data_IF_872960212402
#
_entry.id   IF_872960212402
#
_cell.length_a   1.000
_cell.length_b   1.000
_cell.length_c   1.000
_cell.angle_alpha   90.00
_cell.angle_beta   90.00
_cell.angle_gamma   90.00
#
_symmetry.space_group_name_H-M   'P 1'
#
loop_
_entity.id
_entity.type
_entity.pdbx_description
1 polymer ?
#
# COMPACT_ATOMS: atom_id res chain seq x y z
N UNK A 1 10.20 -1.18 -10.00
CA UNK A 1 9.30 -0.62 -9.01
C UNK A 1 8.84 -2.19 -7.90
N UNK A 2 9.07 -2.95 -8.27
CA UNK A 2 8.62 -4.26 -7.27
C UNK A 2 9.93 -4.38 -6.52
N UNK A 3 11.03 -4.62 -7.16
CA UNK A 3 12.26 -4.77 -6.33
C UNK A 3 12.83 -2.97 -5.41
N UNK A 4 12.12 -2.39 -5.75
CA UNK A 4 12.33 -1.02 -4.56
C UNK A 4 11.69 -1.28 -3.60
N UNK A 5 10.40 -1.97 -3.86
CA UNK A 5 9.29 -1.71 -3.05
C UNK A 5 9.56 -3.00 -1.71
N UNK A 6 10.19 -3.87 -2.52
CA UNK A 6 10.84 -5.36 -1.24
C UNK A 6 11.68 -4.94 -0.73
N UNK A 7 12.76 -3.91 -0.98
CA UNK A 7 14.18 -3.18 -0.18
C UNK A 7 13.26 -2.25 0.52
N UNK A 8 12.89 -1.40 0.07
CA UNK A 8 11.98 -0.86 1.12
C UNK A 8 11.36 -1.49 2.50
N UNK A 9 10.79 -2.18 2.23
CA UNK A 9 10.05 -3.35 2.96
C UNK A 9 10.96 -4.33 3.76
N UNK A 10 12.16 -4.41 3.77
CA UNK A 10 13.22 -5.22 4.42
C UNK A 10 13.74 -4.34 5.10
N UNK A 11 14.07 -2.93 4.81
CA UNK A 11 14.54 -2.24 5.67
C UNK A 11 13.78 -1.69 6.87
N UNK A 12 12.84 -1.87 6.60
CA UNK A 12 11.53 -1.24 7.67
C UNK A 12 10.93 -2.49 8.67
N UNK A 13 10.80 -3.57 7.86
CA UNK A 13 11.10 -4.90 8.78
C UNK A 13 12.17 -5.26 9.21
N UNK A 14 13.48 -4.64 9.04
CA UNK A 14 14.60 -4.50 10.38
C UNK A 14 14.98 -3.57 11.24
N UNK A 15 13.56 -3.00 11.38
CA UNK A 15 13.28 -1.57 12.33
C UNK A 15 13.86 -0.06 11.50
N UNK A 16 14.01 -0.34 10.35
CA UNK A 16 14.73 1.11 9.86
C UNK A 16 13.40 1.80 10.13
N UNK A 17 13.37 3.38 10.52
CA UNK A 17 12.08 4.14 10.65
C UNK A 17 12.37 4.56 9.24
N UNK A 18 11.09 4.68 8.54
CA UNK A 18 11.11 5.17 7.08
C UNK A 18 10.14 6.28 7.09
N UNK A 19 9.94 7.51 8.34
CA UNK A 19 9.52 8.20 8.59
C UNK A 19 9.77 9.00 10.20
N UNK A 20 10.03 10.50 10.03
CA UNK A 20 10.52 11.26 11.26
C UNK A 20 9.48 11.97 11.69
N UNK A 21 7.91 11.96 11.21
CA UNK A 21 7.07 12.72 11.78
C UNK A 21 7.28 12.96 12.93
N UNK A 22 7.32 14.44 13.68
CA UNK A 22 7.55 14.87 15.16
C UNK A 22 6.83 14.95 16.03
N UNK A 23 5.72 15.11 14.82
CA UNK A 23 4.19 15.51 15.48
C UNK A 23 3.21 14.67 14.62
N UNK A 24 2.29 13.88 15.39
CA UNK A 24 1.11 13.02 14.63
C UNK A 24 0.14 13.98 13.79
N UNK A 25 0.02 13.58 12.47
CA UNK A 25 -0.73 14.26 11.62
C UNK A 25 -2.17 13.87 11.56
N UNK A 26 -3.02 14.49 11.03
CA UNK A 26 -4.24 14.40 10.88
C UNK A 26 -4.69 13.43 9.66
N UNK A 27 -5.85 12.67 9.45
CA UNK A 27 -6.01 11.94 8.14
C UNK A 27 -5.55 13.01 6.88
N UNK A 28 -5.94 14.39 6.46
CA UNK A 28 -5.49 15.02 5.96
C UNK A 28 -4.30 15.14 5.27
N UNK A 29 -3.83 15.97 6.59
CA UNK A 29 -2.05 15.30 6.61
C UNK A 29 -1.17 14.43 6.06
N UNK A 30 -1.65 12.95 6.72
CA UNK A 30 -0.71 12.17 6.22
C UNK A 30 -1.50 11.67 4.76
N UNK A 31 -2.61 11.89 4.17
CA UNK A 31 -3.01 11.62 2.73
C UNK A 31 -2.10 13.00 1.94
N UNK A 32 -1.85 13.91 2.35
CA UNK A 32 -1.39 15.08 1.23
C UNK A 32 0.60 14.59 1.90
N UNK A 33 0.43 14.00 2.30
CA UNK A 33 2.22 13.47 2.54
C UNK A 33 2.65 12.07 1.98
N UNK A 34 1.64 11.39 1.52
CA UNK A 34 1.41 10.78 1.20
C UNK A 34 0.85 10.60 -0.60
N UNK A 35 0.90 11.36 -0.68
CA UNK A 35 -0.10 11.96 -2.15
C UNK A 35 -1.17 10.83 -2.89
N UNK A 36 -2.25 10.76 -1.50
CA UNK A 36 -2.96 9.90 -1.49
C UNK A 36 -4.05 10.54 -1.38
N UNK A 37 -5.33 9.80 -1.39
CA UNK A 37 -6.52 10.43 -0.51
C UNK A 37 -7.00 9.71 1.05
N UNK A 38 -7.54 10.56 1.57
CA UNK A 38 -8.10 10.36 2.94
C UNK A 38 -9.13 8.70 3.19
N UNK A 39 -10.04 8.72 1.97
CA UNK A 39 -10.48 7.42 1.27
C UNK A 39 -9.51 5.94 1.43
N UNK A 40 -9.14 6.11 0.83
CA UNK A 40 -7.89 5.08 0.53
C UNK A 40 -7.24 4.96 2.10
N UNK A 41 -6.55 5.58 2.97
CA UNK A 41 -5.86 5.82 4.15
C UNK A 41 -7.28 4.66 5.02
N UNK A 42 -8.97 5.40 4.77
CA UNK A 42 -9.66 4.58 5.63
C UNK A 42 -10.06 3.24 5.15
N UNK A 43 -10.09 3.24 3.59
CA UNK A 43 -10.10 2.05 3.05
C UNK A 43 -8.87 1.07 4.03
N UNK A 44 -7.61 1.01 4.11
CA UNK A 44 -6.34 0.38 4.34
C UNK A 44 -6.70 0.32 5.78
N UNK A 45 -7.56 1.18 6.73
CA UNK A 45 -7.86 0.81 7.93
C UNK A 45 -9.00 -0.22 8.49
N UNK A 46 -9.85 -0.10 7.33
CA UNK A 46 -10.99 -1.02 7.46
C UNK A 46 -10.80 -2.28 6.85
N UNK A 47 -9.62 -2.28 6.00
CA UNK A 47 -8.83 -3.61 5.06
C UNK A 47 -8.09 -4.33 6.15
N UNK A 48 -7.78 -3.68 7.29
CA UNK A 48 -6.98 -4.46 8.42
C UNK A 48 -5.62 -4.20 7.94
N UNK A 49 -5.29 -3.55 7.05
CA UNK A 49 -3.44 -2.79 6.65
C UNK A 49 -2.94 -1.81 7.59
N UNK A 50 -3.79 -1.19 7.91
CA UNK A 50 -3.47 -0.35 8.98
C UNK A 50 -4.15 -0.24 10.35
N UNK A 51 -3.44 -0.24 11.44
CA UNK A 51 -4.10 0.03 12.96
C UNK A 51 -3.69 1.78 12.98
N UNK A 52 -4.72 3.06 13.19
CA UNK A 52 -4.25 3.99 13.70
C UNK A 52 -4.58 4.33 14.71
N UNK A 53 -3.89 4.65 15.90
CA UNK A 53 -4.45 5.07 17.17
C UNK A 53 -5.08 6.43 16.59
N UNK A 54 -6.46 6.48 18.20
CA UNK A 54 -7.23 7.95 18.17
C UNK A 54 -6.91 8.70 19.47
N UNK A 55 -7.35 9.98 18.78
CA UNK A 55 -6.98 10.72 20.35
C UNK A 55 -7.87 10.43 21.41
N UNK A 56 -7.68 10.61 22.76
CA UNK A 56 -8.54 9.99 23.28
C UNK A 56 -9.73 10.85 23.60
N UNK A 57 -9.75 12.05 23.70
CA UNK A 57 -10.67 13.02 23.77
C UNK A 57 -11.51 13.22 22.80
N UNK A 58 -10.90 13.01 21.44
CA UNK A 58 -11.44 14.19 20.68
C UNK A 58 -11.66 13.16 19.12
N UNK A 59 -11.57 11.42 19.62
CA UNK A 59 -11.96 10.62 18.74
C UNK A 59 -10.59 10.66 17.46
N UNK A 60 -10.81 11.68 16.98
CA UNK A 60 -9.47 11.81 15.92
C UNK A 60 -8.51 10.39 15.25
N UNK A 61 -8.19 9.95 14.68
CA UNK A 61 -7.28 9.23 14.30
C UNK A 61 -5.77 10.63 14.00
N UNK A 62 -4.77 9.35 14.72
CA UNK A 62 -3.56 10.56 14.86
C UNK A 62 -2.60 9.47 14.22
N UNK A 63 -1.91 9.79 12.95
CA UNK A 63 -0.60 9.33 12.38
C UNK A 63 0.28 9.78 12.65
N UNK A 64 1.04 8.81 13.61
CA UNK A 64 2.43 9.51 13.39
C UNK A 64 3.75 8.66 12.60
N UNK A 65 4.63 8.49 13.33
CA UNK A 65 5.69 8.29 12.27
C UNK A 65 5.67 7.07 12.19
N UNK A 66 5.01 6.03 12.96
CA UNK A 66 5.13 4.47 12.31
C UNK A 66 3.76 4.09 12.03
N UNK A 67 3.00 5.11 12.35
CA UNK A 67 1.73 4.66 10.96
C UNK A 67 2.11 5.33 9.77
N UNK A 68 3.18 6.05 9.70
CA UNK A 68 3.31 7.06 7.92
C UNK A 68 4.16 6.21 7.44
N UNK A 69 5.28 5.35 8.19
CA UNK A 69 6.24 4.52 8.11
C UNK A 69 5.13 3.09 7.57
N UNK A 70 4.28 2.93 8.20
CA UNK A 70 3.83 1.30 7.40
C UNK A 70 2.52 1.86 6.36
N UNK A 71 2.05 2.88 6.49
CA UNK A 71 1.67 3.03 5.18
C UNK A 71 2.19 3.99 4.01
N UNK A 72 3.42 4.10 4.46
CA UNK A 72 4.56 3.88 2.64
C UNK A 72 4.89 2.85 2.45
N UNK A 73 5.15 2.00 3.25
CA UNK A 73 5.09 0.25 2.68
C UNK A 73 4.04 -0.14 1.96
N UNK A 74 2.78 0.34 2.41
CA UNK A 74 1.12 -0.49 1.78
C UNK A 74 1.36 0.26 0.46
N UNK A 75 1.35 1.92 0.68
CA UNK A 75 1.28 2.26 -0.44
C UNK A 75 2.23 1.69 -1.73
N UNK A 76 3.72 1.62 -1.67
CA UNK A 76 4.75 1.46 -2.54
C UNK A 76 4.36 -0.50 -2.76
N UNK A 77 3.98 -0.87 -2.29
CA UNK A 77 3.27 -2.35 -2.82
C UNK A 77 2.13 -2.29 -3.55
N UNK A 78 1.12 -1.59 -3.07
CA UNK A 78 -0.01 -0.91 -4.04
C UNK A 78 0.46 -0.84 -5.55
N UNK A 79 1.35 0.16 -5.30
CA UNK A 79 1.47 0.72 -6.72
C UNK A 79 2.58 0.08 -7.67
N UNK A 80 3.43 -1.24 -6.81
CA UNK A 80 3.84 -2.31 -7.34
C UNK A 80 3.32 -2.97 -7.90
N UNK A 81 1.92 -2.92 -7.93
CA UNK A 81 0.68 -4.18 -8.37
C UNK A 81 0.30 -5.29 -7.01
N UNK A 82 0.92 -5.62 -6.28
CA UNK A 82 0.55 -6.85 -5.19
C UNK A 82 -0.98 -6.34 -4.78
N UNK A 83 -1.36 -7.44 -4.68
CA UNK A 83 -3.08 -7.16 -3.92
C UNK A 83 -2.91 -6.67 -2.80
N UNK A 84 -4.24 -6.40 -2.17
CA UNK A 84 -4.20 -6.13 -0.70
C UNK A 84 -3.95 -6.85 0.03
N UNK A 85 -4.90 -8.49 -0.65
CA UNK A 85 -4.34 -9.63 0.75
C UNK A 85 -2.64 -9.62 0.71
N UNK A 86 -2.38 -9.89 -0.41
CA UNK A 86 -0.75 -9.72 -0.50
C UNK A 86 -0.29 -9.03 0.52
N UNK A 87 -0.52 -7.92 0.60
CA UNK A 87 0.03 -6.92 1.41
C UNK A 87 -0.30 -7.25 2.91
N UNK A 88 -1.83 -7.92 3.18
CA UNK A 88 -2.33 -8.02 4.39
C UNK A 88 -1.91 -9.43 5.19
N UNK A 89 -1.11 -10.45 4.34
CA UNK A 89 -0.34 -11.34 4.70
C UNK A 89 1.06 -10.98 4.91
N UNK A 90 1.81 -10.24 4.20
CA UNK A 90 3.50 -9.85 4.01
C UNK A 90 3.26 -9.40 5.61
N UNK A 91 2.33 -8.09 5.80
CA UNK A 91 1.89 -6.97 7.27
C UNK A 91 2.02 -7.99 8.70
N UNK A 92 1.05 -9.05 8.49
CA UNK A 92 0.81 -10.23 9.78
C UNK A 92 1.84 -10.85 9.62
N UNK A 93 3.01 -11.07 8.59
CA UNK A 93 3.91 -11.92 8.79
C UNK A 93 5.04 -10.98 9.75
N UNK A 94 5.30 -9.52 9.49
CA UNK A 94 5.86 -8.98 9.87
C UNK A 94 5.82 -8.84 11.26
N UNK A 95 4.65 -8.27 11.68
CA UNK A 95 3.94 -8.39 12.77
C UNK A 95 3.86 -9.48 13.73
N UNK A 96 3.69 -10.51 13.06
CA UNK A 96 4.09 -12.12 14.06
C UNK A 96 5.42 -12.57 14.08
N UNK A 97 6.18 -12.19 13.47
CA UNK A 97 7.61 -12.76 13.03
C UNK A 97 8.58 -11.97 12.06
N UNK A 98 9.16 -10.36 12.79
CA UNK A 98 10.23 -9.91 12.08
C UNK A 98 11.04 -10.26 11.17
N UNK A 99 11.22 -10.52 10.04
CA UNK A 99 12.73 -11.00 9.57
C UNK A 99 12.37 -11.86 8.18
N UNK A 100 11.24 -13.27 8.95
CA UNK A 100 10.99 -14.35 7.88
C UNK A 100 10.34 -13.96 6.53
N UNK A 101 10.68 -14.78 5.57
CA UNK A 101 10.02 -14.84 4.21
C UNK A 101 9.13 -13.72 3.85
N UNK A 102 9.55 -12.76 3.74
CA UNK A 102 8.62 -11.85 3.06
C UNK A 102 8.25 -11.66 2.12
N UNK A 103 9.23 -11.71 0.75
CA UNK A 103 9.13 -12.29 -0.40
C UNK A 103 8.20 -13.37 -0.36
N UNK A 104 8.29 -14.28 0.28
CA UNK A 104 7.38 -15.64 0.12
C UNK A 104 6.11 -15.39 0.67
N UNK A 105 5.65 -14.42 1.77
CA UNK A 105 4.26 -14.16 2.56
C UNK A 105 3.49 -13.13 1.10
N UNK A 106 4.42 -12.28 -0.07
CA UNK A 106 3.67 -12.05 -1.27
C UNK A 106 3.33 -12.27 -2.05
N UNK A 107 4.28 -13.35 -2.27
CA UNK A 107 4.30 -14.22 -3.56
C UNK A 107 3.48 -15.33 -3.53
N UNK A 108 2.94 -16.02 -1.91
CA UNK A 108 2.34 -17.38 -1.92
C UNK A 108 1.12 -17.16 -0.87
N UNK A 109 -0.07 -17.51 -1.69
CA UNK A 109 -1.81 -17.37 -0.71
C UNK A 109 -1.08 -18.30 0.28
N UNK A 110 -1.76 -18.69 1.50
CA UNK A 110 -2.18 -19.50 2.57
C UNK A 110 -2.94 -20.59 2.17
N UNK A 111 -3.02 -21.97 2.53
CA UNK A 111 -4.07 -22.54 1.91
C UNK A 111 -4.98 -22.68 3.01
N UNK A 112 -5.09 -21.50 4.16
CA UNK A 112 -7.00 -21.56 4.77
C UNK A 112 -7.09 -20.10 4.00
N UNK A 113 -6.62 -19.30 3.32
CA UNK A 113 -6.82 -18.08 2.51
C UNK A 113 -8.39 -18.10 1.82
N UNK A 114 -9.23 -17.61 2.12
CA UNK A 114 -10.63 -17.48 1.59
C UNK A 114 -10.36 -17.23 -0.49
N UNK A 115 -10.40 -18.02 -1.07
CA UNK A 115 -10.03 -17.88 -2.17
C UNK A 115 -10.86 -16.96 -3.47
N UNK A 116 -12.32 -17.05 -2.87
CA UNK A 116 -13.36 -16.10 -3.46
C UNK A 116 -13.31 -14.52 -2.80
N UNK A 117 -12.81 -14.53 -1.75
CA UNK A 117 -12.02 -12.74 -1.18
C UNK A 117 -11.03 -12.75 -2.42
N UNK A 118 -10.08 -13.07 -2.26
CA UNK A 118 -8.79 -13.07 -3.02
C UNK A 118 -9.11 -12.70 -4.77
N UNK A 119 -10.04 -14.43 -4.96
CA UNK A 119 -10.35 -13.61 -6.32
C UNK A 119 -11.36 -12.68 -7.00
N UNK A 120 -12.09 -11.78 -6.44
CA UNK A 120 -13.20 -10.86 -6.56
C UNK A 120 -11.76 -9.69 -6.22
N UNK A 121 -10.79 -9.72 -5.35
CA UNK A 121 -9.98 -8.45 -5.04
C UNK A 121 -8.98 -8.60 -6.73
N UNK A 122 -8.62 -9.73 -6.95
CA UNK A 122 -7.57 -9.98 -7.88
C UNK A 122 -8.26 -9.51 -9.53
N UNK A 123 -9.68 -9.25 -9.84
CA UNK A 123 -9.88 -9.41 -10.83
C UNK A 123 -10.34 -7.78 -10.94
N UNK A 124 -10.28 -6.97 -9.96
CA UNK A 124 -10.73 -5.76 -9.78
C UNK A 124 -9.22 -4.92 -9.74
N UNK A 125 -8.22 -5.16 -9.33
CA UNK A 125 -6.88 -5.10 -9.70
C UNK A 125 -6.43 -5.49 -11.14
N UNK A 126 -6.71 -6.50 -11.82
CA UNK A 126 -6.46 -6.46 -12.92
C UNK A 126 -7.32 -5.35 -13.70
N UNK A 127 -8.55 -5.06 -13.57
CA UNK A 127 -9.31 -4.34 -14.35
C UNK A 127 -8.95 -2.87 -13.95
N UNK A 128 -8.45 -2.59 -13.16
CA UNK A 128 -7.52 -1.05 -12.84
C UNK A 128 -6.34 -1.09 -13.79
N UNK A 129 -5.35 -1.89 -13.58
CA UNK A 129 -4.44 -2.32 -14.46
C UNK A 129 -4.42 -2.08 -15.69
N UNK A 130 -5.56 -2.86 -16.27
CA UNK A 130 -6.40 -2.37 -17.57
C UNK A 130 -6.24 -1.10 -18.17
N UNK A 131 -7.61 -0.48 -17.10
CA UNK A 131 -7.92 0.73 -17.43
C UNK A 131 -6.40 1.51 -17.36
N UNK A 132 -5.55 1.49 -16.69
CA UNK A 132 -3.96 2.24 -16.52
C UNK A 132 -3.33 2.39 -17.82
N UNK A 133 -3.60 0.90 -18.38
CA UNK A 133 -2.57 0.63 -19.11
C UNK A 133 -3.40 1.55 -20.78
N UNK A 134 -4.24 1.03 -20.85
CA UNK A 134 -5.01 1.71 -21.79
C UNK A 134 -5.08 2.67 -22.19
N UNK A 135 -5.24 3.88 -20.84
CA UNK A 135 -4.69 5.02 -20.63
C UNK A 135 -3.26 5.95 -21.16
N UNK A 136 -2.67 4.77 -20.34
CA UNK A 136 -0.96 5.16 -20.78
C UNK A 136 -0.92 5.13 -22.23
N UNK A 137 -1.73 4.21 -23.16
CA UNK A 137 -1.64 3.78 -24.35
C UNK A 137 -1.78 5.17 -25.08
N UNK A 138 -2.77 5.60 -25.09
CA UNK A 138 -3.80 6.13 -25.21
C UNK A 138 -2.87 8.06 -25.39
N UNK A 139 -2.05 8.36 -24.76
CA UNK A 139 -1.23 9.02 -23.91
C UNK A 139 -0.32 9.09 -25.13
N UNK A 140 0.48 8.17 -24.87
CA UNK A 140 1.66 7.76 -26.04
C UNK A 140 0.85 7.92 -27.40
N UNK A 141 -0.39 7.46 -27.87
CA UNK A 141 -0.66 7.88 -29.19
C UNK A 141 -1.16 9.25 -29.34
N UNK A 142 -1.31 10.00 -28.66
CA UNK A 142 -1.51 11.52 -28.70
C UNK A 142 -0.06 11.90 -28.83
N UNK A 143 0.62 11.64 -28.16
CA UNK A 143 2.21 12.09 -28.17
C UNK A 143 2.55 12.03 -29.56
N UNK A 144 2.54 10.66 -29.99
CA UNK A 144 3.24 10.70 -31.46
C UNK A 144 2.48 11.33 -32.36
N UNK A 145 1.39 11.21 -32.44
CA UNK A 145 0.78 12.18 -33.72
C UNK A 145 0.91 13.70 -33.51
N UNK A 146 1.33 13.98 -32.17
CA UNK A 146 1.76 15.64 -31.77
C UNK A 146 3.19 15.42 -32.81
N UNK A 147 4.40 15.03 -32.72
CA UNK A 147 5.50 14.92 -33.17
C UNK A 147 5.32 14.86 -34.92
N UNK A 148 4.58 14.10 -35.37
CA UNK A 148 4.50 14.21 -36.26
C UNK A 148 3.90 15.20 -37.60
N UNK A 149 3.03 16.59 -37.01
CA UNK A 149 2.96 17.60 -37.47
C UNK A 149 3.88 18.72 -37.14
#
# INVERSE_FOLDING_TARGET
LAEAAVRLLERWAGGTALDTTARPLTIGQAAALLRGTADALRAWERNGLARVPRHPHSGYRLYGAAEIGRLRVIRMLSRAGYSQMAILRMLLQIDGCPGAGLRAALDTPRPDEDVHIAADRWLSSLAQQEERATGLIAQLEAMIQRRER
#
